data_IF_619635456500
#
_entry.id   IF_619635456500
#
_cell.length_a   1.000
_cell.length_b   1.000
_cell.length_c   1.000
_cell.angle_alpha   90.00
_cell.angle_beta   90.00
_cell.angle_gamma   90.00
#
_symmetry.space_group_name_H-M   'P 1'
#
loop_
_entity.id
_entity.type
_entity.pdbx_description
1 polymer ?
#
# COMPACT_ATOMS: atom_id res chain seq x y z
N UNK A 1 12.81 -16.14 -22.60
CA UNK A 1 11.51 -15.36 -22.76
C UNK A 1 12.19 -14.28 -22.95
N UNK A 2 11.31 -13.72 -23.94
CA UNK A 2 11.48 -12.09 -24.26
C UNK A 2 10.45 -11.61 -23.40
N UNK A 3 10.81 -10.53 -22.98
CA UNK A 3 9.82 -9.59 -22.41
C UNK A 3 8.05 -9.58 -22.65
N UNK A 4 7.85 -9.54 -24.15
CA UNK A 4 6.82 -9.65 -24.69
C UNK A 4 5.54 -10.64 -24.59
N UNK A 5 5.58 -12.09 -24.03
CA UNK A 5 5.09 -12.70 -23.25
C UNK A 5 4.42 -12.94 -21.92
N UNK A 6 5.06 -12.08 -20.93
CA UNK A 6 4.14 -12.35 -19.47
C UNK A 6 2.43 -11.86 -19.44
N UNK A 7 1.62 -12.57 -19.20
CA UNK A 7 0.64 -12.23 -18.56
C UNK A 7 0.51 -12.65 -16.87
N UNK A 8 0.01 -11.14 -16.20
CA UNK A 8 -0.45 -11.39 -14.68
C UNK A 8 -0.85 -12.43 -14.13
N UNK A 9 -0.40 -12.87 -12.95
CA UNK A 9 -0.68 -13.81 -12.60
C UNK A 9 -2.44 -14.32 -12.35
N UNK A 10 -2.36 -15.41 -12.52
CA UNK A 10 -4.16 -15.77 -12.03
C UNK A 10 -4.27 -15.13 -10.43
N UNK A 11 -5.05 -14.40 -10.20
CA UNK A 11 -5.82 -14.74 -8.66
C UNK A 11 -4.75 -13.38 -7.84
N UNK A 12 -4.36 -12.67 -8.39
CA UNK A 12 -3.94 -11.32 -7.55
C UNK A 12 -4.86 -10.69 -6.22
N UNK A 13 -4.65 -10.55 -5.43
CA UNK A 13 -5.10 -10.05 -4.43
C UNK A 13 -4.63 -8.56 -3.94
N UNK A 14 -5.95 -7.48 -3.96
CA UNK A 14 -5.53 -6.47 -3.13
C UNK A 14 -6.05 -6.26 -2.05
N UNK A 15 -5.58 -5.15 -0.81
CA UNK A 15 -6.28 -4.77 0.07
C UNK A 15 -5.99 -3.32 0.55
N UNK A 16 -6.99 -2.86 0.74
CA UNK A 16 -6.73 -1.14 1.47
C UNK A 16 -6.92 -0.88 2.51
N UNK A 17 -6.17 -0.39 3.27
CA UNK A 17 -6.58 -0.04 4.88
C UNK A 17 -6.31 1.58 5.12
N UNK A 18 -7.42 1.80 5.08
CA UNK A 18 -7.69 3.12 6.31
C UNK A 18 -7.27 3.80 7.17
N UNK A 19 -6.46 4.32 7.71
CA UNK A 19 -6.20 4.34 9.15
C UNK A 19 -6.71 6.01 9.07
N UNK A 20 -7.62 6.25 9.82
CA UNK A 20 -8.51 7.89 10.13
C UNK A 20 -9.68 7.44 11.16
N UNK A 21 -8.91 8.05 12.50
CA UNK A 21 -10.28 7.98 13.61
C UNK A 21 -11.28 8.52 13.46
N UNK A 22 -11.24 9.32 12.47
CA UNK A 22 -12.87 10.47 11.82
C UNK A 22 -13.50 9.70 10.68
N UNK A 23 -12.62 9.22 9.66
CA UNK A 23 -13.68 8.28 8.85
C UNK A 23 -14.42 7.15 9.73
N UNK A 24 -13.22 6.48 10.40
CA UNK A 24 -14.01 5.26 10.92
C UNK A 24 -14.99 6.06 12.07
N UNK A 25 -15.09 6.91 12.31
CA UNK A 25 -16.41 7.00 13.57
C UNK A 25 -17.65 7.86 12.44
N UNK A 26 -17.44 7.91 11.32
CA UNK A 26 -18.21 8.76 10.34
C UNK A 26 -18.78 9.80 10.80
N UNK A 27 -17.41 10.29 11.16
CA UNK A 27 -17.71 11.91 10.82
C UNK A 27 -17.73 12.80 9.51
N UNK A 28 -16.86 12.32 8.79
CA UNK A 28 -16.49 12.01 7.01
C UNK A 28 -16.63 10.87 6.78
N UNK A 29 -16.92 10.77 5.08
CA UNK A 29 -16.53 9.76 4.49
C UNK A 29 -15.45 9.38 3.89
N UNK A 30 -14.75 8.33 4.01
CA UNK A 30 -13.37 8.73 3.56
C UNK A 30 -13.12 8.46 2.00
N UNK A 31 -12.63 9.55 1.11
CA UNK A 31 -12.26 9.71 -0.28
C UNK A 31 -11.07 9.06 -0.96
N UNK A 32 -9.94 8.40 0.01
CA UNK A 32 -8.69 8.73 -0.81
C UNK A 32 -8.49 6.60 -0.66
N UNK A 33 -9.22 5.92 0.16
CA UNK A 33 -9.03 4.43 -0.29
C UNK A 33 -9.77 4.37 -1.78
N UNK A 34 -11.14 4.99 -1.66
CA UNK A 34 -11.56 4.12 -3.44
C UNK A 34 -10.48 4.46 -4.04
N UNK A 35 -9.77 5.26 -4.40
CA UNK A 35 -8.71 6.00 -5.06
C UNK A 35 -7.92 4.67 -5.28
N UNK A 36 -7.37 4.11 -3.96
CA UNK A 36 -6.52 2.92 -4.17
C UNK A 36 -6.86 1.62 -4.71
N UNK A 37 -8.03 1.77 -3.75
CA UNK A 37 -9.25 0.36 -4.69
C UNK A 37 -9.72 0.25 -6.29
N UNK A 38 -9.44 1.57 -6.76
CA UNK A 38 -10.46 1.67 -8.51
C UNK A 38 -9.21 1.00 -8.50
N UNK A 39 -8.09 1.63 -8.54
CA UNK A 39 -6.63 1.75 -9.34
C UNK A 39 -6.47 0.09 -9.03
N UNK A 40 -6.40 -0.90 -8.15
CA UNK A 40 -5.81 -2.18 -8.28
C UNK A 40 -6.82 -2.59 -8.79
N UNK A 41 -8.41 -2.20 -9.02
CA UNK A 41 -8.96 -3.04 -9.69
C UNK A 41 -8.24 -2.88 -11.08
N UNK A 42 -8.10 -1.89 -11.38
CA UNK A 42 -7.91 -2.07 -12.77
C UNK A 42 -6.90 -2.15 -13.47
N UNK A 43 -6.09 -2.85 -12.45
CA UNK A 43 -5.14 -3.54 -12.73
C UNK A 43 -5.18 -5.22 -12.58
N UNK A 44 -5.86 -5.58 -12.12
CA UNK A 44 -6.61 -6.71 -12.32
C UNK A 44 -6.98 -7.94 -10.84
N UNK A 45 -6.35 -7.03 -9.90
CA UNK A 45 -6.31 -7.50 -8.25
C UNK A 45 -8.08 -7.55 -8.22
N UNK A 46 -8.26 -8.88 -7.59
CA UNK A 46 -9.46 -9.08 -6.75
C UNK A 46 -9.47 -8.04 -5.61
N UNK A 47 -10.24 -7.00 -5.24
CA UNK A 47 -9.53 -6.29 -4.56
C UNK A 47 -11.33 -5.93 -3.63
N UNK A 48 -11.74 -5.91 -2.35
CA UNK A 48 -12.93 -5.65 -1.67
C UNK A 48 -12.86 -3.54 -1.34
N UNK A 49 -13.82 -3.55 -0.94
CA UNK A 49 -13.97 -2.05 -0.49
C UNK A 49 -12.70 -1.79 0.61
N UNK A 50 -12.04 -0.36 1.00
CA UNK A 50 -11.06 -0.01 1.42
C UNK A 50 -11.81 -0.45 2.67
N UNK A 51 -10.85 -1.03 4.04
CA UNK A 51 -11.13 -1.30 4.93
C UNK A 51 -10.57 0.15 5.85
N UNK A 52 -11.67 0.61 7.01
CA UNK A 52 -11.81 1.70 7.55
C UNK A 52 -11.23 1.60 9.09
N UNK A 53 -10.30 2.06 9.62
CA UNK A 53 -10.08 1.59 11.16
C UNK A 53 -9.83 3.03 11.41
N UNK A 54 -9.72 3.26 12.97
CA UNK A 54 -9.34 3.99 13.41
C UNK A 54 -7.80 3.93 13.98
N UNK A 55 -6.71 5.60 14.16
CA UNK A 55 -5.63 5.34 13.81
C UNK A 55 -4.78 5.00 15.04
N UNK A 56 -5.53 4.44 16.33
CA UNK A 56 -5.23 3.58 17.80
C UNK A 56 -5.36 2.16 16.99
N UNK A 57 -5.69 1.72 16.11
CA UNK A 57 -6.12 0.22 15.57
C UNK A 57 -4.95 -0.38 14.85
N UNK A 58 -4.85 0.74 14.03
CA UNK A 58 -3.77 0.45 12.59
C UNK A 58 -2.79 -1.07 13.16
N UNK A 59 -1.82 -0.66 14.26
CA UNK A 59 -1.30 -1.17 14.79
C UNK A 59 -1.61 -2.65 15.06
N UNK A 60 -2.58 -2.86 15.89
CA UNK A 60 -3.09 -4.09 16.41
C UNK A 60 -3.84 -5.19 15.20
N UNK A 61 -4.47 -4.56 14.44
CA UNK A 61 -4.84 -4.65 12.72
C UNK A 61 -4.07 -5.20 11.80
N UNK A 62 -2.81 -4.46 11.68
CA UNK A 62 -1.53 -5.15 10.44
C UNK A 62 -1.11 -6.42 11.38
N UNK A 63 -0.96 -6.04 12.59
CA UNK A 63 -0.25 -7.40 13.41
C UNK A 63 -1.23 -8.68 13.14
N UNK A 64 -2.55 -8.49 13.23
CA UNK A 64 -3.32 -9.71 12.77
C UNK A 64 -3.52 -9.83 11.65
N UNK A 65 -3.49 -9.11 10.72
CA UNK A 65 -3.66 -9.52 9.42
C UNK A 65 -2.29 -9.97 8.79
N UNK A 66 -1.29 -9.70 9.19
CA UNK A 66 -0.58 -10.16 9.16
C UNK A 66 0.21 -11.77 9.79
N UNK A 67 -0.14 -11.75 11.02
CA UNK A 67 -0.28 -13.49 11.87
C UNK A 67 -1.47 -13.80 10.76
N UNK A 68 -2.45 -14.06 10.49
CA UNK A 68 -3.69 -14.91 9.86
C UNK A 68 -3.27 -15.09 8.81
N UNK A 69 -2.96 -14.02 7.93
CA UNK A 69 -2.41 -14.08 6.39
C UNK A 69 -1.19 -15.32 6.33
N UNK A 70 -0.32 -14.88 7.39
CA UNK A 70 0.86 -16.40 6.89
C UNK A 70 0.49 -17.57 7.21
N UNK A 71 -0.22 -17.59 8.37
CA UNK A 71 -0.59 -18.71 9.20
C UNK A 71 -2.30 -19.57 7.80
N UNK A 72 -2.61 -19.07 7.18
CA UNK A 72 -3.68 -19.42 5.92
C UNK A 72 -3.34 -19.47 5.02
N UNK A 73 -1.91 -18.88 4.83
CA UNK A 73 -1.28 -19.15 3.12
C UNK A 73 -1.76 -17.72 2.47
N UNK A 74 -2.74 -17.05 2.82
CA UNK A 74 -4.06 -15.95 1.85
C UNK A 74 -3.37 -14.36 2.28
N UNK A 75 -2.36 -13.86 2.37
CA UNK A 75 -2.15 -12.75 2.63
C UNK A 75 -1.85 -12.34 1.53
N UNK A 76 -2.92 -10.79 1.04
CA UNK A 76 -2.95 -10.53 -0.02
C UNK A 76 -1.61 -9.83 -0.91
N UNK A 77 -1.94 -10.16 -2.15
CA UNK A 77 -0.56 -10.24 -2.98
C UNK A 77 -0.47 -8.38 -3.02
N UNK A 78 -1.10 -7.68 -2.33
CA UNK A 78 -0.71 -6.15 -3.01
C UNK A 78 -1.46 -5.31 -1.78
N UNK A 79 -0.59 -4.92 -0.35
CA UNK A 79 -1.58 -3.72 0.56
C UNK A 79 -1.16 -2.36 0.33
N UNK A 80 -2.08 -1.89 -0.13
CA UNK A 80 -1.73 0.02 0.08
C UNK A 80 -2.31 0.50 1.67
N UNK A 81 -1.36 0.88 2.52
CA UNK A 81 -2.73 1.92 3.22
C UNK A 81 -2.88 3.51 3.01
N UNK A 82 -3.28 3.99 3.58
CA UNK A 82 -3.48 5.50 3.48
C UNK A 82 -4.24 6.10 4.50
N UNK A 83 -3.16 7.49 5.21
CA UNK A 83 -3.49 7.72 6.51
C UNK A 83 -2.34 7.47 7.80
N UNK A 84 -2.10 8.03 8.35
CA UNK A 84 -1.26 7.77 9.75
C UNK A 84 0.61 7.80 9.26
N UNK A 85 1.07 8.62 8.13
CA UNK A 85 2.22 8.68 8.29
C UNK A 85 3.02 9.43 8.00
N UNK A 86 1.92 10.79 8.77
CA UNK A 86 2.60 11.96 8.99
C UNK A 86 3.69 12.28 10.41
N UNK A 87 3.08 13.56 11.20
CA UNK A 87 4.12 13.40 12.07
C UNK A 87 3.64 13.54 13.70
N UNK A 88 2.30 13.48 13.39
CA UNK A 88 1.34 13.47 14.67
C UNK A 88 1.56 12.57 15.41
N UNK A 89 1.50 12.34 16.70
CA UNK A 89 1.32 11.44 17.97
C UNK A 89 1.09 10.53 17.54
N UNK A 90 -0.79 10.27 16.96
CA UNK A 90 -1.37 9.23 16.46
C UNK A 90 -0.91 8.53 14.88
N UNK A 91 -0.14 9.20 14.54
CA UNK A 91 0.42 8.67 12.90
C UNK A 91 1.26 7.51 13.26
N UNK A 92 0.45 6.37 13.27
CA UNK A 92 1.17 4.93 13.67
C UNK A 92 1.56 3.96 12.47
N UNK A 93 0.91 4.08 11.18
CA UNK A 93 0.87 3.23 10.15
C UNK A 93 1.91 3.00 9.76
N UNK A 94 2.89 3.98 9.74
CA UNK A 94 4.39 3.17 9.41
C UNK A 94 5.06 2.26 10.56
N UNK A 95 5.08 2.47 11.87
CA UNK A 95 5.08 1.95 13.31
C UNK A 95 4.23 0.61 12.70
N UNK A 96 3.36 0.54 12.48
CA UNK A 96 2.87 -1.12 12.14
C UNK A 96 2.99 -1.48 10.84
N UNK A 97 3.89 -1.07 10.17
CA UNK A 97 3.86 -1.99 8.39
C UNK A 97 5.80 -2.18 8.64
N UNK A 98 6.59 -1.38 9.30
CA UNK A 98 7.62 -1.24 9.22
C UNK A 98 8.48 -2.51 9.84
N UNK A 99 8.02 -3.44 11.12
CA UNK A 99 8.27 -4.36 11.58
C UNK A 99 8.27 -5.70 10.74
N UNK A 100 6.85 -5.52 9.85
CA UNK A 100 6.77 -6.67 9.34
C UNK A 100 7.75 -6.78 7.63
N UNK A 101 8.01 -6.13 7.65
CA UNK A 101 8.77 -6.08 6.32
C UNK A 101 10.28 -6.69 6.16
N UNK A 102 10.22 -7.89 5.28
CA UNK A 102 11.08 -8.44 5.08
C UNK A 102 12.36 -7.86 4.31
N UNK A 103 11.91 -6.79 3.66
CA UNK A 103 12.66 -6.59 2.57
C UNK A 103 12.01 -5.19 2.37
N UNK A 104 12.60 -3.40 2.55
CA UNK A 104 12.37 -2.33 2.49
C UNK A 104 13.12 -2.00 0.80
N UNK A 105 11.72 -1.44 0.32
CA UNK A 105 12.23 -1.01 -1.26
C UNK A 105 11.89 0.72 -0.86
N UNK A 106 12.96 1.09 -0.66
CA UNK A 106 12.88 2.81 -0.12
C UNK A 106 13.27 3.39 -1.38
N UNK A 107 13.92 2.82 -2.73
CA UNK A 107 13.20 3.20 -4.40
C UNK A 107 11.97 3.93 -4.51
N UNK A 108 11.31 2.98 -4.20
CA UNK A 108 9.92 3.34 -4.49
C UNK A 108 9.30 4.60 -3.81
N UNK A 109 9.93 4.67 -2.40
CA UNK A 109 9.32 6.01 -1.30
C UNK A 109 10.21 7.12 -2.02
N UNK A 110 11.28 7.23 -2.30
CA UNK A 110 12.17 7.86 -3.24
C UNK A 110 11.43 8.34 -4.57
N UNK A 111 10.86 7.72 -5.22
CA UNK A 111 9.87 7.87 -6.60
C UNK A 111 8.75 8.96 -6.27
N UNK A 112 8.23 8.52 -4.87
CA UNK A 112 6.54 8.52 -4.72
C UNK A 112 7.08 9.97 -3.98
N UNK A 113 7.66 10.42 -3.04
CA UNK A 113 8.42 11.86 -2.43
C UNK A 113 8.74 12.84 -3.43
N UNK A 114 9.50 11.91 -4.95
CA UNK A 114 9.68 13.16 -5.52
C UNK A 114 8.70 13.16 -6.84
N UNK A 115 7.78 12.55 -6.72
CA UNK A 115 6.35 12.78 -7.88
C UNK A 115 5.34 13.92 -6.71
N UNK A 116 5.21 14.02 -5.48
CA UNK A 116 4.54 14.68 -4.61
C UNK A 116 5.09 15.82 -4.76
N UNK A 117 6.63 15.82 -4.50
CA UNK A 117 7.22 17.61 -4.24
C UNK A 117 6.81 18.54 -5.31
N UNK A 118 6.50 17.74 -6.87
CA UNK A 118 5.86 18.32 -7.99
C UNK A 118 4.51 19.47 -7.66
N UNK A 119 3.87 19.20 -6.65
CA UNK A 119 2.28 19.78 -6.46
C UNK A 119 2.33 20.08 -5.20
N UNK A 120 3.12 19.70 -4.33
CA UNK A 120 3.04 19.95 -2.73
C UNK A 120 4.37 19.94 -2.10
N UNK A 121 5.08 21.34 -1.44
CA UNK A 121 6.38 20.73 -0.79
C UNK A 121 6.49 20.27 0.81
N UNK A 122 5.37 19.61 1.08
CA UNK A 122 5.32 19.14 2.47
C UNK A 122 5.21 17.33 2.14
N UNK A 123 4.85 17.34 0.92
CA UNK A 123 4.99 15.87 0.87
C UNK A 123 5.88 14.78 1.29
N UNK A 124 7.48 15.13 1.37
CA UNK A 124 8.53 14.61 1.97
C UNK A 124 8.30 14.86 3.38
N UNK A 125 7.24 14.97 3.82
CA UNK A 125 7.32 14.99 5.33
C UNK A 125 6.51 13.60 6.02
N UNK A 126 5.96 12.83 4.74
CA UNK A 126 5.42 11.80 4.85
C UNK A 126 6.48 10.72 5.01
N UNK A 127 6.53 9.81 6.28
CA UNK A 127 7.13 9.00 6.70
C UNK A 127 7.06 7.65 5.88
N UNK A 128 6.16 7.65 4.86
CA UNK A 128 6.21 6.86 3.99
C UNK A 128 6.98 5.07 4.02
N UNK A 129 6.63 4.31 3.97
CA UNK A 129 7.25 2.56 3.64
C UNK A 129 7.03 2.12 2.88
N UNK A 130 8.12 1.72 1.74
CA UNK A 130 7.24 0.41 0.92
C UNK A 130 7.95 -0.92 1.23
N UNK A 131 8.25 -1.83 0.79
CA UNK A 131 8.30 -3.26 0.93
C UNK A 131 7.74 -4.23 0.54
N UNK A 132 8.22 -5.48 1.04
CA UNK A 132 7.92 -6.36 0.87
C UNK A 132 7.34 -7.58 2.38
N UNK A 133 6.66 -8.66 2.34
CA UNK A 133 6.23 -9.32 3.41
C UNK A 133 6.06 -10.88 3.02
N UNK A 134 6.88 -11.54 2.88
CA UNK A 134 7.21 -13.05 2.15
C UNK A 134 6.77 -12.26 0.58
N UNK A 135 5.41 -12.87 0.09
CA UNK A 135 5.27 -12.38 -1.43
C UNK A 135 4.51 -11.30 -2.04
N UNK A 136 4.31 -10.54 -0.59
CA UNK A 136 3.17 -9.52 -0.53
C UNK A 136 3.97 -7.92 -0.47
N UNK A 137 3.48 -7.38 -1.73
CA UNK A 137 4.52 -5.96 -1.86
C UNK A 137 3.16 -5.04 -0.95
N UNK A 138 3.90 -3.93 0.13
CA UNK A 138 2.87 -2.97 0.63
C UNK A 138 3.81 -1.45 0.28
N UNK A 139 2.55 -0.69 0.78
CA UNK A 139 3.08 0.32 0.73
C UNK A 139 1.99 1.53 1.64
N UNK A 140 2.55 2.18 2.16
CA UNK A 140 2.02 2.92 2.75
C UNK A 140 2.26 4.64 2.21
N UNK A 141 0.35 5.24 2.20
CA UNK A 141 0.58 6.46 1.62
C UNK A 141 -0.28 7.39 2.61
N UNK A 142 0.21 8.68 2.01
CA UNK A 142 -0.51 9.74 3.02
C UNK A 142 -2.21 9.44 2.46
N UNK A 143 -2.86 9.97 4.05
CA UNK A 143 -4.41 9.98 3.94
C UNK A 143 -5.00 11.05 2.85
N UNK A 144 -4.56 12.14 2.23
CA UNK A 144 -4.92 13.04 1.71
C UNK A 144 -5.32 12.06 0.39
N UNK A 145 -6.14 12.21 -0.47
CA UNK A 145 -6.63 11.92 -2.15
C UNK A 145 -5.64 12.17 -3.02
N UNK A 146 -5.07 13.53 -2.84
CA UNK A 146 -3.54 13.69 -3.67
C UNK A 146 -2.69 12.29 -3.46
N UNK A 147 -2.22 12.53 -1.90
CA UNK A 147 -1.12 11.42 -2.07
C UNK A 147 -1.33 10.06 -2.03
N UNK A 148 -2.39 9.73 -2.46
CA UNK A 148 -3.17 8.35 -2.64
C UNK A 148 -2.87 8.53 -4.47
N UNK A 149 -3.10 9.24 -5.19
CA UNK A 149 -3.08 9.52 -6.37
C UNK A 149 -1.89 9.60 -6.56
N UNK A 150 -0.64 10.40 -6.00
CA UNK A 150 0.39 10.29 -6.28
C UNK A 150 1.32 8.98 -6.29
N UNK A 151 0.89 8.18 -5.00
CA UNK A 151 1.01 6.97 -4.71
C UNK A 151 0.46 5.97 -6.17
N UNK A 152 -0.07 6.17 -6.12
CA UNK A 152 -0.57 5.08 -7.67
C UNK A 152 -0.35 5.78 -8.84
N UNK A 153 -0.08 6.22 -8.92
CA UNK A 153 0.80 6.78 -10.43
C UNK A 153 2.19 6.51 -10.07
N UNK A 154 3.19 6.04 -8.71
CA UNK A 154 3.99 5.98 -8.68
C UNK A 154 4.07 4.45 -9.05
N UNK A 155 3.60 3.73 -8.66
CA UNK A 155 3.40 2.44 -8.93
C UNK A 155 3.14 1.94 -10.04
N UNK A 156 2.30 2.71 -10.62
CA UNK A 156 1.37 2.47 -12.11
C UNK A 156 2.35 1.69 -13.52
N UNK A 157 3.50 2.06 -13.53
CA UNK A 157 4.76 1.56 -14.37
C UNK A 157 5.45 0.50 -13.57
N UNK A 158 5.50 -0.15 -12.12
CA UNK A 158 6.14 -0.50 -11.56
C UNK A 158 5.33 -2.26 -11.25
N UNK A 159 3.47 -1.94 -11.22
CA UNK A 159 3.06 -3.00 -10.58
C UNK A 159 3.51 -4.19 -11.47
N UNK A 160 3.40 -4.97 -12.45
CA UNK A 160 3.97 -5.53 -13.18
C UNK A 160 5.36 -6.52 -12.92
N UNK A 161 5.87 -5.42 -13.14
CA UNK A 161 7.50 -6.40 -12.41
C UNK A 161 7.65 -6.26 -11.02
N UNK A 162 6.42 -5.80 -10.00
CA UNK A 162 6.66 -6.12 -8.52
C UNK A 162 6.08 -7.52 -8.58
N UNK A 163 4.61 -7.69 -8.88
CA UNK A 163 4.22 -9.01 -9.32
C UNK A 163 4.95 -10.19 -9.89
N UNK A 164 5.64 -10.05 -10.86
CA UNK A 164 6.46 -10.92 -11.41
C UNK A 164 7.88 -11.46 -10.57
N UNK A 165 8.25 -10.36 -9.46
CA UNK A 165 9.59 -10.45 -8.50
C UNK A 165 8.87 -11.34 -7.55
N UNK A 166 7.36 -10.82 -6.95
CA UNK A 166 6.54 -11.77 -5.96
C UNK A 166 6.45 -13.08 -6.30
N UNK A 167 6.63 -13.89 -7.53
CA UNK A 167 6.28 -14.95 -8.22
C UNK A 167 7.58 -15.73 -8.17
N UNK A 168 8.52 -15.14 -7.42
CA UNK A 168 10.36 -15.53 -7.59
C UNK A 168 10.66 -15.67 -9.36
N UNK A 169 9.52 -14.86 -10.01
CA UNK A 169 10.14 -15.39 -11.91
C UNK A 169 11.06 -14.70 -12.34
N UNK A 170 12.71 -15.26 -12.41
CA UNK A 170 13.82 -14.51 -12.94
C UNK A 170 13.72 -13.88 -14.08
N UNK A 171 14.44 -12.79 -14.66
CA UNK A 171 13.78 -12.50 -16.00
C UNK A 171 15.66 -12.16 -16.55
N UNK A 172 16.07 -13.40 -16.27
CA UNK A 172 17.59 -13.98 -16.67
C UNK A 172 17.73 -14.98 -16.96
#
# INVERSE_FOLDING_TARGET
>A
MSSEDYTMPENLTGLVIVASTRAARGVYEDKSGPIAVEWLRSRGFDTPDAVVIEDREIVEYFNTLVAEGKKNGNLPTFILTSGGTGLNSDDQTVEAVRPHLDKEVPGVMHAFWMNGLKNVPAAVLSRGVAGVIDRTFVMTLPGSRGGVKDGVATLDPLVEHICRQMEDYHDH
#
